data_IF_685025657967
#
_entry.id   IF_685025657967
#
_cell.length_a   1.000
_cell.length_b   1.000
_cell.length_c   1.000
_cell.angle_alpha   90.00
_cell.angle_beta   90.00
_cell.angle_gamma   90.00
#
_symmetry.space_group_name_H-M   'P 1'
#
loop_
_entity.id
_entity.type
_entity.pdbx_description
1 polymer ?
#
# COMPACT_ATOMS: atom_id res chain seq x y z
N UNK A 1 -16.72 3.17 -6.26
CA UNK A 1 -15.50 2.65 -6.87
C UNK A 1 -14.02 3.34 -6.38
N UNK A 2 -13.31 2.67 -5.53
CA UNK A 2 -11.87 2.84 -5.38
C UNK A 2 -11.49 3.83 -6.21
N UNK A 3 -11.52 5.02 -6.11
CA UNK A 3 -10.19 5.86 -6.47
C UNK A 3 -8.89 4.83 -7.05
N UNK A 4 -8.18 5.11 -8.31
CA UNK A 4 -6.95 4.41 -8.82
C UNK A 4 -5.80 4.65 -8.01
N UNK A 5 -5.55 3.71 -6.61
CA UNK A 5 -4.78 4.47 -5.48
C UNK A 5 -3.61 3.85 -6.18
N UNK A 6 -2.43 4.44 -6.14
CA UNK A 6 -1.12 4.40 -7.16
C UNK A 6 -0.40 3.75 -6.10
N UNK A 7 1.09 2.99 -5.80
CA UNK A 7 2.08 2.81 -5.30
C UNK A 7 2.57 1.19 -5.51
N UNK A 8 3.19 1.00 -4.64
CA UNK A 8 4.40 -0.16 -4.45
C UNK A 8 4.34 -0.63 -3.14
N UNK A 9 4.18 -2.47 -3.30
CA UNK A 9 4.77 -3.14 -1.87
C UNK A 9 5.68 -3.90 -2.09
N UNK A 10 6.46 -4.17 -1.50
CA UNK A 10 7.77 -4.69 -1.67
C UNK A 10 7.92 -5.49 -0.83
N UNK A 11 8.52 -6.53 -0.45
CA UNK A 11 8.96 -7.60 -0.09
C UNK A 11 10.56 -8.41 -0.16
N UNK A 12 11.63 -8.09 1.13
CA UNK A 12 12.66 -8.15 0.97
C UNK A 12 12.51 -9.80 1.17
N UNK A 13 13.82 -10.60 0.92
CA UNK A 13 14.07 -11.98 1.06
C UNK A 13 14.60 -12.42 2.47
N UNK A 14 15.09 -11.30 3.52
CA UNK A 14 15.34 -11.37 4.58
C UNK A 14 14.27 -10.95 5.51
N UNK A 15 13.05 -11.57 5.20
CA UNK A 15 12.02 -10.58 5.83
C UNK A 15 11.34 -9.44 6.03
N UNK A 16 11.85 -8.30 5.68
CA UNK A 16 11.25 -6.89 5.96
C UNK A 16 10.10 -6.79 4.14
N UNK A 17 9.49 -5.84 4.85
CA UNK A 17 8.31 -5.17 4.07
C UNK A 17 8.35 -3.64 3.93
N UNK A 18 8.03 -3.26 2.65
CA UNK A 18 7.75 -1.73 2.55
C UNK A 18 6.43 -1.59 1.57
N UNK A 19 5.71 -0.71 2.30
CA UNK A 19 4.29 -0.39 1.44
C UNK A 19 4.12 1.32 1.12
N UNK A 20 4.05 1.50 0.10
CA UNK A 20 3.70 3.20 -0.22
C UNK A 20 2.49 3.32 -0.84
N UNK A 21 1.46 4.21 -0.33
CA UNK A 21 0.65 4.30 -0.91
C UNK A 21 -0.15 5.62 -1.62
N UNK A 22 -0.27 5.65 -2.92
CA UNK A 22 -0.88 7.56 -2.98
C UNK A 22 -1.89 7.75 -3.60
N UNK A 23 -3.18 8.08 -3.08
CA UNK A 23 -4.35 8.32 -3.46
C UNK A 23 -4.58 9.74 -4.64
N UNK A 24 -4.70 9.45 -5.83
CA UNK A 24 -4.46 10.25 -6.68
C UNK A 24 -5.47 11.65 -6.69
N UNK A 25 -4.84 12.95 -7.23
CA UNK A 25 -5.49 14.06 -7.26
C UNK A 25 -4.73 14.58 -5.83
N UNK A 26 -3.69 14.59 -5.55
CA UNK A 26 -2.86 15.46 -4.93
C UNK A 26 -2.10 16.87 -5.91
N UNK A 27 -2.42 17.94 -5.51
CA UNK A 27 -1.82 19.30 -6.15
C UNK A 27 -0.42 19.04 -6.14
N UNK A 28 0.55 19.55 -7.25
CA UNK A 28 2.13 19.70 -7.28
C UNK A 28 2.05 21.01 -5.89
N UNK A 29 3.13 20.78 -5.00
CA UNK A 29 3.60 21.39 -4.33
C UNK A 29 3.88 22.72 -4.46
N UNK A 30 3.36 23.82 -4.66
CA UNK A 30 3.70 25.67 -4.73
C UNK A 30 5.27 25.67 -4.18
N UNK A 31 5.93 25.80 -5.40
CA UNK A 31 7.20 26.14 -5.17
C UNK A 31 7.34 27.68 -4.92
N UNK A 32 7.48 28.49 -3.76
CA UNK A 32 7.49 29.86 -3.28
C UNK A 32 7.39 30.42 -1.99
N UNK A 33 6.35 30.00 -1.70
CA UNK A 33 5.57 31.07 -0.29
C UNK A 33 6.40 30.21 0.53
N UNK A 34 8.02 29.69 0.73
CA UNK A 34 9.02 29.57 1.63
C UNK A 34 8.85 27.98 1.96
N UNK A 35 7.81 27.42 2.20
CA UNK A 35 8.13 25.72 1.61
C UNK A 35 6.56 25.33 3.18
N UNK A 36 6.52 26.22 4.27
CA UNK A 36 5.74 26.45 5.38
C UNK A 36 4.03 26.57 5.48
N UNK A 37 3.74 26.19 3.94
CA UNK A 37 2.26 26.30 3.94
C UNK A 37 1.44 24.63 4.54
N UNK A 38 0.97 25.17 5.33
CA UNK A 38 1.02 23.72 6.55
C UNK A 38 -0.63 22.70 6.11
N UNK A 39 -1.20 24.19 4.88
CA UNK A 39 -2.63 22.78 4.22
C UNK A 39 -1.99 22.06 3.45
N UNK A 40 -0.89 22.67 2.39
CA UNK A 40 -0.22 21.57 1.48
C UNK A 40 0.17 20.26 2.12
N UNK A 41 1.02 20.52 3.29
CA UNK A 41 1.39 19.34 4.17
C UNK A 41 0.52 18.70 4.70
N UNK A 42 -0.64 19.04 4.77
CA UNK A 42 -2.16 18.75 5.31
C UNK A 42 -2.31 17.44 4.45
N UNK A 43 -2.64 17.78 3.18
CA UNK A 43 -3.18 17.43 1.83
C UNK A 43 -2.62 16.25 1.58
N UNK A 44 -1.21 16.57 1.27
CA UNK A 44 -0.43 15.12 0.91
C UNK A 44 -0.28 13.94 2.08
N UNK A 45 -0.05 14.65 3.51
CA UNK A 45 -0.17 13.72 4.52
C UNK A 45 -1.62 12.36 4.44
N UNK A 46 -2.48 13.38 4.22
CA UNK A 46 -4.19 12.85 3.71
C UNK A 46 -4.34 11.61 2.25
N UNK A 47 -3.19 12.17 1.75
CA UNK A 47 -2.98 11.48 0.55
C UNK A 47 -2.19 10.28 0.34
N UNK A 48 -1.42 10.56 1.32
CA UNK A 48 -0.25 9.29 1.17
C UNK A 48 -0.40 8.00 2.58
N UNK A 49 -0.06 7.08 2.83
CA UNK A 49 -0.16 5.96 3.67
C UNK A 49 1.57 5.07 3.13
N UNK A 50 2.32 5.45 3.77
CA UNK A 50 3.82 4.44 3.61
C UNK A 50 3.69 3.77 5.31
N UNK A 51 4.40 2.51 5.30
CA UNK A 51 4.50 1.88 6.72
C UNK A 51 5.61 0.73 5.67
N UNK A 52 6.28 0.63 6.67
CA UNK A 52 7.27 -0.92 6.62
C UNK A 52 8.12 -1.28 7.68
N UNK A 53 8.62 -2.39 8.03
CA UNK A 53 8.88 -3.10 9.10
C UNK A 53 8.89 -4.75 8.53
N UNK A 54 9.60 -5.31 9.84
CA UNK A 54 9.29 -6.68 9.30
C UNK A 54 8.13 -7.67 9.17
N UNK A 55 7.73 -8.68 8.39
CA UNK A 55 7.14 -9.54 7.59
C UNK A 55 7.15 -10.67 8.29
N UNK A 56 5.81 -11.65 8.95
CA UNK A 56 6.03 -12.61 9.30
C UNK A 56 5.23 -13.31 8.81
N UNK A 57 5.42 -14.59 7.99
CA UNK A 57 3.98 -16.00 7.62
C UNK A 57 4.32 -17.06 8.86
N UNK A 58 2.23 -16.97 9.41
CA UNK A 58 2.13 -18.08 10.11
C UNK A 58 1.14 -18.98 9.77
N UNK A 59 0.87 -20.10 10.50
CA UNK A 59 -0.83 -20.63 9.84
C UNK A 59 -1.68 -19.35 10.98
N UNK A 60 -2.68 -19.50 9.69
CA UNK A 60 -3.86 -19.13 10.88
C UNK A 60 -4.54 -19.52 11.70
N UNK A 61 -4.62 -18.42 12.77
CA UNK A 61 -5.39 -19.00 13.76
C UNK A 61 -7.13 -19.51 13.97
N UNK A 62 -7.35 -19.24 12.77
CA UNK A 62 -8.77 -20.28 12.45
C UNK A 62 -8.94 -21.67 12.43
N UNK A 63 -7.60 -22.05 11.98
CA UNK A 63 -7.22 -23.15 11.92
C UNK A 63 -7.65 -24.05 10.56
N UNK A 64 -8.29 -22.89 9.38
CA UNK A 64 -9.31 -23.73 8.10
C UNK A 64 -7.87 -23.79 7.45
N UNK A 65 -8.18 -25.33 6.66
CA UNK A 65 -7.28 -25.81 5.19
C UNK A 65 -7.91 -24.91 4.37
N UNK A 66 -7.24 -24.75 3.28
CA UNK A 66 -7.82 -24.26 1.96
C UNK A 66 -7.78 -25.36 1.24
N UNK A 67 -8.98 -25.47 0.13
CA UNK A 67 -9.57 -26.13 -0.93
C UNK A 67 -8.45 -27.61 -1.37
N UNK A 68 -7.38 -27.31 -0.80
CA UNK A 68 -6.06 -28.58 -1.18
C UNK A 68 -5.82 -28.65 -0.14
N UNK A 69 -6.23 -28.80 1.48
CA UNK A 69 -6.35 -29.12 2.47
C UNK A 69 -5.19 -28.92 3.28
N UNK A 70 -4.06 -27.91 2.82
CA UNK A 70 -3.36 -27.30 3.31
C UNK A 70 -3.39 -26.32 4.14
N UNK A 71 -3.43 -26.41 5.37
CA UNK A 71 -3.41 -24.54 6.55
C UNK A 71 -3.27 -23.80 6.10
N UNK A 72 -4.53 -22.85 6.35
CA UNK A 72 -4.10 -21.36 5.46
C UNK A 72 -3.00 -20.71 6.27
N UNK A 73 -2.30 -19.46 5.56
CA UNK A 73 -1.14 -19.02 6.26
C UNK A 73 -1.44 -17.41 6.26
N UNK A 74 -1.34 -16.55 7.13
CA UNK A 74 -1.66 -15.26 7.48
C UNK A 74 -0.55 -14.69 7.17
N UNK A 75 -0.10 -13.26 6.53
CA UNK A 75 0.53 -12.07 7.17
C UNK A 75 0.91 -11.56 7.72
N UNK A 76 1.94 -11.20 8.50
CA UNK A 76 1.64 -10.28 9.62
C UNK A 76 2.79 -9.30 9.24
N UNK A 77 2.27 -8.21 9.06
CA UNK A 77 3.19 -7.08 9.24
C UNK A 77 3.17 -5.58 9.99
N UNK A 78 4.25 -5.91 10.37
CA UNK A 78 4.84 -4.93 11.68
C UNK A 78 4.98 -3.50 11.84
N UNK A 79 4.32 -2.89 11.88
CA UNK A 79 4.52 -1.60 11.51
C UNK A 79 5.85 -0.92 12.39
N UNK A 80 6.74 -1.41 11.43
CA UNK A 80 8.33 -0.52 12.64
C UNK A 80 8.06 1.07 12.44
N UNK A 81 7.84 0.96 10.96
CA UNK A 81 8.13 2.88 11.40
C UNK A 81 6.76 2.60 9.84
N UNK A 82 6.06 4.43 10.41
CA UNK A 82 4.91 4.65 9.53
C UNK A 82 4.43 6.06 9.72
N UNK A 83 3.68 6.51 8.60
CA UNK A 83 3.69 7.89 8.41
C UNK A 83 2.41 8.27 9.47
N UNK A 84 1.69 7.32 9.94
CA UNK A 84 0.60 7.40 11.06
C UNK A 84 1.21 6.85 12.12
N UNK A 85 1.78 8.08 13.30
CA UNK A 85 2.47 7.78 14.43
C UNK A 85 1.53 7.03 15.42
N UNK A 86 0.58 6.90 15.64
CA UNK A 86 -0.24 6.18 16.35
C UNK A 86 -0.36 4.64 15.94
N UNK A 87 0.06 4.46 14.92
CA UNK A 87 -0.18 2.86 14.77
C UNK A 87 1.61 2.16 14.45
N UNK A 88 2.32 3.20 14.89
CA UNK A 88 3.53 2.73 15.21
C UNK A 88 3.89 1.35 16.27
N UNK A 89 4.63 0.03 15.76
CA UNK A 89 4.25 -1.21 16.61
C UNK A 89 2.93 -2.13 15.93
N UNK A 90 1.79 -1.33 15.52
CA UNK A 90 1.09 -2.54 15.07
C UNK A 90 1.41 -3.31 14.24
N UNK A 91 0.76 -4.25 14.51
CA UNK A 91 0.64 -5.43 13.77
C UNK A 91 -0.50 -5.67 12.65
N UNK A 92 -0.52 -5.61 11.54
CA UNK A 92 -1.47 -5.55 10.95
C UNK A 92 -1.51 -7.31 10.10
N UNK A 93 -2.73 -8.07 10.47
CA UNK A 93 -2.63 -9.44 9.94
C UNK A 93 -3.75 -9.37 8.48
N UNK A 94 -2.99 -10.26 7.45
CA UNK A 94 -3.43 -10.17 6.13
C UNK A 94 -3.73 -11.90 6.18
N UNK A 95 -4.99 -11.95 4.98
CA UNK A 95 -5.16 -12.86 5.00
C UNK A 95 -4.73 -12.79 3.22
N UNK A 96 -3.86 -13.96 2.58
CA UNK A 96 -3.20 -13.47 1.17
C UNK A 96 -4.05 -14.60 0.46
N UNK A 97 -3.53 -14.63 -1.03
CA UNK A 97 -3.28 -15.12 -2.29
C UNK A 97 -3.11 -14.15 -3.56
N UNK A 98 -2.95 -15.53 -4.84
CA UNK A 98 -2.89 -14.72 -5.39
C UNK A 98 -3.71 -15.57 -6.77
N UNK A 99 -4.10 -14.42 -7.51
CA UNK A 99 -4.74 -14.29 -9.02
C UNK A 99 -3.98 -14.14 -10.26
N UNK A 100 -4.44 -14.48 -10.85
CA UNK A 100 -4.00 -14.01 -12.69
C UNK A 100 -2.37 -15.01 -12.39
N UNK A 101 -2.58 -16.04 -12.19
CA UNK A 101 -1.55 -17.21 -12.34
C UNK A 101 -0.09 -16.23 -11.31
N UNK A 102 -0.41 -15.78 -11.03
CA UNK A 102 0.41 -15.35 -9.91
C UNK A 102 1.02 -13.66 -10.15
N UNK A 103 0.31 -13.24 -10.93
CA UNK A 103 0.87 -11.19 -11.31
C UNK A 103 -0.20 -10.37 -10.22
N UNK A 104 -0.98 -11.02 -9.66
CA UNK A 104 -1.77 -10.32 -8.72
C UNK A 104 -1.87 -11.27 -7.19
N UNK A 105 -1.24 -10.38 -6.34
CA UNK A 105 -1.13 -10.57 -5.23
C UNK A 105 -2.75 -9.88 -4.79
N UNK A 106 -3.71 -10.13 -3.62
CA UNK A 106 -4.57 -9.93 -3.15
C UNK A 106 -4.69 -10.08 -1.66
N UNK A 107 -4.36 -8.69 -0.85
CA UNK A 107 -4.38 -9.00 1.10
C UNK A 107 -5.60 -8.51 1.22
N UNK A 108 -6.00 -9.04 2.19
CA UNK A 108 -7.71 -9.24 2.35
C UNK A 108 -7.48 -8.52 4.12
N UNK A 109 -8.39 -8.63 4.78
CA UNK A 109 -8.84 -8.65 6.79
C UNK A 109 -8.79 -10.12 6.75
N UNK A 110 -8.55 -10.68 8.02
CA UNK A 110 -9.20 -11.58 8.76
C UNK A 110 -10.56 -11.84 8.61
N UNK A 111 -11.48 -10.80 9.09
CA UNK A 111 -12.99 -10.91 9.19
C UNK A 111 -13.47 -9.21 8.35
N UNK A 112 -15.11 -9.42 8.13
CA UNK A 112 -15.55 -8.22 8.06
C UNK A 112 -15.15 -7.25 8.82
N UNK A 113 -14.19 -6.18 8.03
CA UNK A 113 -14.76 -4.84 8.81
C UNK A 113 -16.33 -4.20 8.97
N UNK A 114 -16.43 -3.51 9.86
CA UNK A 114 -17.71 -2.73 9.47
C UNK A 114 -17.13 -1.12 9.22
N UNK A 115 -17.93 -0.67 8.01
CA UNK A 115 -17.14 0.62 7.17
C UNK A 115 -18.46 1.16 7.25
N UNK A 116 -19.05 2.31 8.20
CA UNK A 116 -20.22 3.01 8.15
C UNK A 116 -21.40 2.75 7.80
N UNK A 117 -21.53 1.64 8.79
CA UNK A 117 -22.59 0.35 9.52
C UNK A 117 -22.86 -0.55 8.00
N UNK A 118 -21.99 -0.57 7.15
CA UNK A 118 -21.59 -1.66 6.61
C UNK A 118 -20.66 -2.90 6.76
N UNK A 119 -21.06 -4.26 6.88
CA UNK A 119 -20.03 -5.30 7.04
C UNK A 119 -19.19 -5.35 5.50
N UNK A 120 -17.86 -4.98 5.32
CA UNK A 120 -16.78 -5.42 3.80
C UNK A 120 -15.89 -5.92 4.67
N UNK A 121 -15.56 -6.09 3.37
CA UNK A 121 -14.11 -6.93 3.58
C UNK A 121 -13.16 -6.32 2.93
N UNK A 122 -12.06 -5.13 3.42
CA UNK A 122 -11.33 -4.63 2.55
C UNK A 122 -10.37 -5.53 1.95
N UNK A 123 -10.29 -5.42 0.47
CA UNK A 123 -9.24 -5.84 -0.24
C UNK A 123 -8.22 -5.35 -0.87
N UNK A 124 -6.99 -5.46 -0.86
CA UNK A 124 -6.08 -4.67 -1.55
C UNK A 124 -5.66 -5.22 -2.63
N UNK A 125 -5.49 -4.94 -3.64
CA UNK A 125 -4.64 -5.77 -5.16
C UNK A 125 -3.84 -5.23 -5.59
N UNK A 126 -2.69 -5.68 -5.77
CA UNK A 126 -1.24 -5.52 -5.82
C UNK A 126 -1.06 -5.92 -7.46
N UNK A 127 -0.78 -5.50 -8.37
CA UNK A 127 -0.53 -6.29 -9.58
C UNK A 127 1.55 -5.97 -9.48
N UNK A 128 2.05 -7.21 -9.86
CA UNK A 128 3.49 -7.29 -10.00
C UNK A 128 4.00 -6.47 -10.85
N UNK A 129 5.00 -6.00 -10.07
CA UNK A 129 6.06 -4.50 -10.77
C UNK A 129 6.77 -5.06 -11.88
N UNK A 130 6.95 -4.41 -13.66
CA UNK A 130 7.53 -4.72 -13.92
C UNK A 130 9.14 -5.75 -13.97
N UNK A 131 10.14 -6.26 -14.17
CA UNK A 131 11.15 -6.30 -14.08
C UNK A 131 12.15 -4.77 -15.11
N UNK A 132 12.81 -4.40 -14.19
CA UNK A 132 12.81 -3.47 -14.21
C UNK A 132 14.81 -3.11 -14.86
N UNK A 133 15.29 -4.16 -14.30
CA UNK A 133 16.69 -4.80 -14.69
C UNK A 133 17.76 -4.10 -16.15
N UNK A 134 16.45 -4.33 -17.20
CA UNK A 134 17.18 -3.83 -18.32
C UNK A 134 15.81 -2.54 -18.68
N UNK A 135 15.14 -1.90 -18.29
CA UNK A 135 14.37 -0.84 -18.44
C UNK A 135 14.71 0.08 -18.87
N UNK A 136 14.40 1.10 -19.64
CA UNK A 136 14.48 2.69 -19.12
C UNK A 136 13.32 3.29 -18.61
N UNK A 137 13.99 4.60 -17.44
CA UNK A 137 12.71 4.83 -16.66
C UNK A 137 11.57 4.87 -16.81
N UNK A 138 10.44 4.77 -15.90
CA UNK A 138 9.49 4.77 -16.35
C UNK A 138 8.94 6.33 -16.34
N UNK A 139 7.71 6.74 -17.06
CA UNK A 139 7.49 8.28 -16.74
C UNK A 139 7.06 8.35 -15.36
N UNK A 140 6.85 9.51 -14.45
CA UNK A 140 6.28 9.65 -12.97
C UNK A 140 4.82 8.93 -12.82
N UNK A 141 5.05 8.67 -11.75
CA UNK A 141 3.60 8.34 -11.21
C UNK A 141 3.34 8.91 -10.04
N UNK A 142 2.43 9.46 -9.78
CA UNK A 142 1.43 10.43 -10.47
C UNK A 142 2.13 11.16 -10.98
N UNK A 143 1.02 11.24 -12.76
CA UNK A 143 1.73 12.38 -13.77
C UNK A 143 1.33 13.34 -12.88
N UNK A 144 2.78 13.70 -12.10
CA UNK A 144 2.50 15.44 -11.59
C UNK A 144 2.83 16.11 -12.74
N UNK A 145 1.99 17.16 -13.53
CA UNK A 145 2.46 18.09 -14.54
C UNK A 145 3.40 19.05 -14.08
N UNK A 146 4.59 19.12 -13.77
CA UNK A 146 5.72 20.40 -13.37
C UNK A 146 5.52 21.22 -14.26
N UNK A 147 4.47 22.10 -14.45
CA UNK A 147 4.67 23.16 -15.16
C UNK A 147 5.84 24.34 -14.68
N UNK A 148 6.73 24.65 -15.65
CA UNK A 148 8.08 25.46 -15.74
C UNK A 148 7.42 27.04 -15.88
N UNK A 149 8.03 28.11 -15.40
CA UNK A 149 7.44 29.31 -15.63
C UNK A 149 7.79 29.71 -17.19
N UNK A 150 6.94 29.10 -17.99
CA UNK A 150 6.91 29.22 -19.70
C UNK A 150 6.20 28.60 -20.38
N UNK A 151 5.37 27.39 -20.02
CA UNK A 151 4.72 26.23 -20.83
C UNK A 151 3.07 26.90 -20.64
N UNK A 152 2.52 27.73 -21.91
CA UNK A 152 1.22 27.95 -21.95
C UNK A 152 -0.18 27.38 -21.34
#
# INVERSE_FOLDING_TARGET
MTRSVTGFILYTPDGYMSATMLIPGQKPFQRGSGGNDEAQWAEAGKRCFGYCGPYYISPSPEGDVDEHGKQREVLRHTFQCCSLPGWVGDVQVRTHRFEEEGEVLVLGSEGPTEIKGDKRIPVLKWRRARDNSTASPPAPTPQIKISGPGEP
#
